data_IF_287703658428
#
_entry.id   IF_287703658428
#
_cell.length_a   1.000
_cell.length_b   1.000
_cell.length_c   1.000
_cell.angle_alpha   90.00
_cell.angle_beta   90.00
_cell.angle_gamma   90.00
#
_symmetry.space_group_name_H-M   'P 1'
#
loop_
_entity.id
_entity.type
_entity.pdbx_description
1 polymer ?
#
# COMPACT_ATOMS: atom_id res chain seq x y z
N UNK A 1 47.62 7.08 30.21
CA UNK A 1 46.50 5.96 29.66
C UNK A 1 45.88 6.65 28.56
N UNK A 2 45.96 5.21 27.37
CA UNK A 2 45.47 5.58 26.17
C UNK A 2 44.09 5.20 26.72
N UNK A 3 43.16 5.69 26.76
CA UNK A 3 41.59 5.10 26.29
C UNK A 3 41.43 4.51 25.59
N UNK A 4 40.98 3.25 25.02
CA UNK A 4 40.98 2.10 24.36
C UNK A 4 39.47 2.64 23.43
N UNK A 5 39.93 3.17 22.66
CA UNK A 5 38.41 3.70 21.37
C UNK A 5 37.66 2.67 21.22
N UNK A 6 36.68 2.37 22.33
CA UNK A 6 36.05 1.11 21.32
C UNK A 6 35.55 1.18 20.18
N UNK A 7 35.54 0.31 18.91
CA UNK A 7 34.60 0.90 17.78
C UNK A 7 33.58 0.52 17.73
N UNK A 8 32.44 1.25 18.10
CA UNK A 8 31.08 1.04 18.00
C UNK A 8 30.82 1.20 16.41
N UNK A 9 31.16 1.10 15.56
CA UNK A 9 30.65 0.96 14.22
C UNK A 9 29.56 0.17 13.59
N UNK A 10 29.74 -1.21 14.25
CA UNK A 10 28.97 -2.13 14.17
C UNK A 10 27.49 -1.36 14.73
N UNK A 11 27.52 -0.74 16.15
CA UNK A 11 26.69 0.28 16.67
C UNK A 11 25.67 1.07 16.01
N UNK A 12 26.46 2.05 15.53
CA UNK A 12 26.12 3.34 14.39
C UNK A 12 25.30 2.97 13.23
N UNK A 13 26.14 1.48 12.93
CA UNK A 13 24.76 1.20 11.44
C UNK A 13 23.76 0.28 11.62
N UNK A 14 23.77 -0.54 13.19
CA UNK A 14 22.55 -1.09 13.57
C UNK A 14 21.14 -0.01 13.93
N UNK A 15 21.68 1.07 14.34
CA UNK A 15 20.84 2.38 14.87
C UNK A 15 20.05 3.22 13.39
N UNK A 16 21.14 3.21 12.66
CA UNK A 16 20.90 3.68 11.31
C UNK A 16 19.77 2.89 10.58
N UNK A 17 20.42 1.59 10.43
CA UNK A 17 19.09 0.81 9.89
C UNK A 17 17.79 0.55 10.60
N UNK A 18 17.65 0.46 12.14
CA UNK A 18 16.49 0.16 13.16
C UNK A 18 15.83 1.92 12.65
N UNK A 19 16.57 2.95 12.87
CA UNK A 19 15.80 3.82 12.69
C UNK A 19 14.92 3.63 11.18
N UNK A 20 15.62 3.34 9.67
CA UNK A 20 15.30 3.22 8.69
C UNK A 20 14.31 2.59 8.66
N UNK A 21 14.24 1.38 9.22
CA UNK A 21 13.25 0.14 9.29
C UNK A 21 11.97 1.10 10.41
N UNK A 22 12.29 1.56 11.21
CA UNK A 22 11.19 1.96 12.05
C UNK A 22 10.56 3.35 10.94
N UNK A 23 10.99 3.95 9.85
CA UNK A 23 10.45 4.99 9.46
C UNK A 23 9.46 4.39 8.31
N UNK A 24 9.95 3.58 7.59
CA UNK A 24 9.35 2.23 6.80
C UNK A 24 8.09 1.65 7.03
N UNK A 25 8.23 0.79 8.88
CA UNK A 25 6.98 0.53 9.51
C UNK A 25 5.66 1.43 9.52
N UNK A 26 6.50 2.86 10.15
CA UNK A 26 5.55 3.78 10.33
C UNK A 26 4.83 4.34 9.12
N UNK A 27 5.58 4.75 8.36
CA UNK A 27 5.32 5.23 6.70
C UNK A 27 4.21 4.25 6.47
N UNK A 28 4.50 3.19 6.14
CA UNK A 28 3.48 2.14 5.72
C UNK A 28 2.02 1.93 6.52
N UNK A 29 2.16 1.63 7.73
CA UNK A 29 1.11 1.80 8.62
C UNK A 29 0.26 2.97 8.57
N UNK A 30 0.92 4.38 8.63
CA UNK A 30 0.09 5.43 8.48
C UNK A 30 -0.58 5.71 7.05
N UNK A 31 -0.48 5.27 5.69
CA UNK A 31 -0.78 5.27 4.25
C UNK A 31 -1.65 4.00 4.46
N UNK A 32 -1.42 2.90 5.35
CA UNK A 32 -2.69 1.83 5.42
C UNK A 32 -4.03 2.14 6.25
N UNK A 33 -3.07 2.85 7.00
CA UNK A 33 -3.85 3.55 8.48
C UNK A 33 -4.94 5.03 7.69
N UNK A 34 -4.51 5.50 6.44
CA UNK A 34 -5.16 6.69 6.32
C UNK A 34 -6.28 6.23 5.41
N UNK A 35 -6.33 4.95 4.47
CA UNK A 35 -7.44 4.33 3.89
C UNK A 35 -8.19 3.93 4.24
N UNK A 36 -7.64 3.77 5.21
CA UNK A 36 -8.64 2.48 6.32
C UNK A 36 -9.62 3.81 7.24
N UNK A 37 -9.14 5.04 7.86
CA UNK A 37 -9.25 5.99 8.29
C UNK A 37 -10.92 6.49 7.24
N UNK A 38 -10.30 6.69 6.14
CA UNK A 38 -11.44 7.37 4.81
C UNK A 38 -12.81 6.29 4.61
N UNK A 39 -12.04 4.86 5.12
CA UNK A 39 -13.12 4.12 4.32
C UNK A 39 -13.61 3.72 5.76
N UNK A 40 -13.47 4.07 6.96
CA UNK A 40 -14.06 3.95 8.28
C UNK A 40 -15.41 4.95 8.32
N UNK A 41 -14.60 6.03 7.76
CA UNK A 41 -15.66 7.43 8.33
C UNK A 41 -16.42 7.41 7.01
N UNK A 42 -16.50 6.54 6.54
CA UNK A 42 -17.79 6.35 5.46
C UNK A 42 -18.10 5.35 5.74
N UNK A 43 -18.56 5.01 6.85
CA UNK A 43 -19.58 3.76 7.60
C UNK A 43 -18.88 2.26 6.51
N UNK A 44 -17.89 2.09 6.63
CA UNK A 44 -17.16 0.87 6.41
C UNK A 44 -16.36 0.50 7.14
N UNK A 45 -16.40 -1.27 7.34
CA UNK A 45 -15.34 -1.95 8.42
C UNK A 45 -13.72 -2.00 7.51
N UNK A 46 -13.00 -2.06 8.01
CA UNK A 46 -11.47 -2.49 8.06
C UNK A 46 -11.25 -4.17 7.60
N UNK A 47 -11.35 -5.29 7.02
CA UNK A 47 -11.10 -6.68 7.14
C UNK A 47 -9.34 -7.55 7.01
N UNK A 48 -9.00 -6.99 6.31
CA UNK A 48 -7.70 -6.81 5.64
C UNK A 48 -6.65 -5.71 6.33
N UNK A 49 -5.88 -5.31 6.83
CA UNK A 49 -4.79 -4.06 7.15
C UNK A 49 -3.54 -4.83 7.30
N UNK A 50 -2.31 -4.77 6.25
CA UNK A 50 -1.39 -5.29 5.75
C UNK A 50 -0.77 -4.56 5.53
N UNK A 51 0.46 -4.27 6.58
CA UNK A 51 1.51 -3.11 6.56
C UNK A 51 2.70 -3.95 6.35
N UNK A 52 3.01 -5.16 5.28
CA UNK A 52 4.28 -5.53 5.24
C UNK A 52 4.88 -5.00 4.04
N UNK A 53 6.02 -4.38 4.02
CA UNK A 53 6.60 -3.48 3.63
C UNK A 53 7.80 -4.40 2.88
N UNK A 54 7.92 -5.41 3.31
CA UNK A 54 9.36 -6.26 2.63
C UNK A 54 8.57 -6.80 1.31
N UNK A 55 7.48 -7.45 1.21
CA UNK A 55 7.55 -7.42 -0.34
C UNK A 55 6.18 -6.27 -1.46
N UNK A 56 6.68 -5.15 -1.02
CA UNK A 56 5.61 -4.20 -1.50
C UNK A 56 4.52 -4.50 -1.77
N UNK A 57 3.70 -5.16 -1.22
CA UNK A 57 2.28 -5.79 -0.93
C UNK A 57 1.22 -5.31 0.40
N UNK A 58 2.10 -4.32 0.77
CA UNK A 58 1.28 -3.29 1.96
C UNK A 58 -0.25 -2.94 1.41
N UNK A 59 -1.50 -2.95 1.97
CA UNK A 59 -2.88 -3.00 0.98
C UNK A 59 -3.95 -2.87 2.45
N UNK A 60 -4.58 -2.09 2.44
CA UNK A 60 -6.23 -2.22 3.19
C UNK A 60 -6.62 -2.63 2.41
N UNK A 61 -7.94 -3.62 2.87
CA UNK A 61 -8.83 -4.09 2.51
C UNK A 61 -10.59 -3.44 3.19
N UNK A 62 -11.49 -2.71 2.39
CA UNK A 62 -12.41 -2.17 3.19
C UNK A 62 -13.57 -2.44 2.63
N UNK A 63 -14.77 -2.40 3.41
CA UNK A 63 -16.27 -2.79 2.78
C UNK A 63 -17.27 -1.62 2.56
N UNK A 64 -16.25 -0.26 2.43
CA UNK A 64 -16.77 0.79 2.41
C UNK A 64 -17.05 1.43 0.45
N UNK A 65 -18.76 1.61 0.94
CA UNK A 65 -18.83 2.05 -0.60
C UNK A 65 -18.71 3.59 -0.62
N UNK A 66 -17.22 3.37 -1.55
CA UNK A 66 -17.26 4.91 -1.69
C UNK A 66 -17.79 6.00 -2.65
N UNK A 67 -18.65 6.73 -2.36
CA UNK A 67 -18.83 7.47 -3.52
C UNK A 67 -17.39 8.74 -3.78
N UNK A 68 -18.02 9.26 -4.93
CA UNK A 68 -16.96 10.28 -5.84
C UNK A 68 -16.16 10.65 -5.08
N UNK A 69 -16.74 11.49 -4.11
CA UNK A 69 -15.66 12.46 -3.41
C UNK A 69 -14.39 11.49 -2.18
N UNK A 70 -15.70 9.82 -1.49
CA UNK A 70 -15.01 9.57 -0.72
C UNK A 70 -13.30 8.62 -1.79
N UNK A 71 -14.18 8.13 -2.49
CA UNK A 71 -13.15 8.12 -3.34
C UNK A 71 -11.83 9.45 -3.97
N UNK A 72 -11.95 10.40 -3.93
CA UNK A 72 -11.04 11.32 -4.03
C UNK A 72 -10.09 11.51 -2.71
N UNK A 73 -10.75 11.62 -1.73
CA UNK A 73 -10.31 11.57 0.03
C UNK A 73 -9.63 10.27 0.18
N UNK A 74 -10.05 8.95 -0.19
CA UNK A 74 -9.09 7.88 -0.12
C UNK A 74 -8.18 7.81 -0.77
N UNK A 75 -8.21 8.31 -2.17
CA UNK A 75 -6.89 8.09 -2.93
C UNK A 75 -5.37 9.46 -2.36
N UNK A 76 -6.20 10.46 -1.76
CA UNK A 76 -5.13 11.10 -0.77
C UNK A 76 -4.81 10.55 0.62
N UNK A 77 -5.65 9.93 1.27
CA UNK A 77 -4.92 9.39 2.39
C UNK A 77 -3.75 8.97 2.28
N UNK A 78 -3.28 8.05 1.73
CA UNK A 78 -2.52 7.04 1.72
C UNK A 78 -1.11 8.22 1.45
N UNK A 79 -1.30 9.09 1.15
CA UNK A 79 0.50 10.48 0.96
C UNK A 79 0.21 11.12 2.08
N UNK A 80 -1.19 11.20 2.59
CA UNK A 80 -1.81 12.38 3.23
C UNK A 80 -1.58 12.47 4.68
N UNK A 81 -1.81 11.18 5.28
CA UNK A 81 -1.66 10.88 6.78
C UNK A 81 -0.04 10.73 6.89
N UNK A 82 0.90 10.12 6.59
CA UNK A 82 2.22 10.18 6.78
C UNK A 82 2.26 11.86 6.71
N UNK A 83 2.27 12.44 5.90
CA UNK A 83 2.88 13.49 5.55
C UNK A 83 2.52 14.56 6.47
N UNK A 84 0.67 14.80 6.93
CA UNK A 84 0.62 15.55 8.34
C UNK A 84 0.98 14.92 9.76
N UNK A 85 1.36 13.79 9.65
CA UNK A 85 1.98 13.01 10.89
C UNK A 85 3.46 13.94 11.07
N UNK A 86 4.19 13.42 9.63
CA UNK A 86 5.53 13.98 9.72
C UNK A 86 5.67 15.61 9.90
N UNK A 87 4.38 16.01 8.99
CA UNK A 87 4.67 18.03 9.40
C UNK A 87 4.13 18.25 11.02
N UNK A 88 3.40 17.39 11.81
CA UNK A 88 3.90 17.41 13.07
C UNK A 88 4.68 17.19 13.69
N UNK A 89 5.06 16.25 13.57
CA UNK A 89 6.87 15.73 13.78
C UNK A 89 7.93 17.06 13.30
N UNK A 90 8.04 17.71 12.44
CA UNK A 90 9.10 18.59 11.95
C UNK A 90 8.56 19.69 12.73
N UNK A 91 6.96 20.28 13.55
CA UNK A 91 7.22 21.75 13.70
C UNK A 91 7.14 21.21 15.14
N UNK A 92 7.31 20.60 15.95
CA UNK A 92 6.87 20.32 17.51
C UNK A 92 8.58 19.61 18.03
N UNK A 93 9.15 18.72 16.90
CA UNK A 93 11.01 18.20 17.26
C UNK A 93 11.91 19.67 17.36
N UNK A 94 12.55 19.78 18.45
CA UNK A 94 13.38 21.51 18.60
C UNK A 94 14.21 21.44 16.96
N UNK A 95 14.21 22.31 16.90
CA UNK A 95 15.18 22.99 15.51
C UNK A 95 16.84 22.04 15.95
N UNK A 96 17.56 22.43 16.84
CA UNK A 96 18.60 21.41 17.21
C UNK A 96 18.29 20.21 18.17
N UNK A 97 18.35 19.59 17.84
CA UNK A 97 17.99 17.82 18.79
C UNK A 97 19.29 16.97 18.83
N UNK A 98 19.00 15.88 19.66
CA UNK A 98 20.53 15.34 19.18
C UNK A 98 20.77 14.36 18.30
N UNK A 99 21.74 13.78 18.16
CA UNK A 99 22.25 13.06 16.16
C UNK A 99 21.12 12.46 16.04
N UNK A 100 20.40 11.59 16.81
CA UNK A 100 19.83 10.34 16.75
C UNK A 100 18.12 11.27 16.23
N UNK A 101 17.70 12.12 16.89
CA UNK A 101 16.44 12.87 16.45
C UNK A 101 17.22 13.88 14.80
N UNK A 102 17.99 14.37 14.89
CA UNK A 102 18.37 14.91 13.34
C UNK A 102 18.61 13.98 12.52
N UNK A 103 19.09 12.67 12.69
CA UNK A 103 19.06 11.89 11.86
C UNK A 103 17.27 11.17 11.35
N UNK A 104 17.19 11.17 12.05
CA UNK A 104 15.00 10.80 12.08
C UNK A 104 14.73 11.66 11.52
N UNK A 105 14.89 13.11 11.60
CA UNK A 105 14.33 13.93 10.71
C UNK A 105 14.77 14.06 9.37
N UNK A 106 15.82 13.51 9.49
CA UNK A 106 16.26 13.55 7.43
C UNK A 106 15.83 12.60 7.08
N UNK A 107 16.22 11.32 7.60
CA UNK A 107 15.43 9.43 6.91
C UNK A 107 13.84 9.88 7.08
N UNK A 108 13.19 10.44 7.65
CA UNK A 108 11.49 10.50 7.69
C UNK A 108 11.60 12.05 6.80
N UNK A 109 12.24 13.12 6.64
CA UNK A 109 11.87 13.73 5.77
C UNK A 109 12.01 13.04 3.87
N UNK A 110 13.08 12.37 3.78
CA UNK A 110 13.43 11.96 2.44
C UNK A 110 12.28 10.49 2.22
N UNK A 111 11.91 10.01 3.03
CA UNK A 111 10.80 9.21 3.22
C UNK A 111 9.71 9.91 2.24
N UNK A 112 9.28 10.54 3.26
CA UNK A 112 7.84 11.73 2.99
C UNK A 112 7.67 11.96 1.79
N UNK A 113 9.10 13.14 1.75
CA UNK A 113 8.94 13.65 0.23
C UNK A 113 8.83 13.30 -0.93
N UNK A 114 10.06 12.02 -0.37
CA UNK A 114 10.19 10.87 -1.81
C UNK A 114 8.81 10.33 -2.55
N UNK A 115 7.83 10.19 -1.38
CA UNK A 115 6.62 9.30 -1.60
C UNK A 115 5.67 10.41 -2.21
N UNK A 116 5.94 12.11 -2.68
CA UNK A 116 5.39 12.45 -3.28
C UNK A 116 5.65 12.67 -4.64
N UNK A 117 6.79 11.95 -5.15
CA UNK A 117 7.32 12.23 -6.26
C UNK A 117 6.44 11.42 -7.66
N UNK A 118 5.68 10.24 -7.15
CA UNK A 118 4.47 9.50 -7.76
C UNK A 118 3.86 10.53 -7.99
N UNK A 119 3.35 11.61 -7.27
CA UNK A 119 2.55 12.55 -7.18
C UNK A 119 2.43 13.85 -8.56
N UNK A 120 3.70 13.80 -8.77
CA UNK A 120 4.31 14.38 -9.99
C UNK A 120 4.15 14.07 -11.17
N UNK A 121 5.17 12.62 -10.91
CA UNK A 121 5.62 11.74 -12.11
C UNK A 121 4.22 11.23 -13.26
N UNK A 122 3.03 10.68 -11.93
CA UNK A 122 1.84 9.95 -12.38
C UNK A 122 1.01 10.73 -13.17
N UNK A 123 0.84 11.81 -12.77
CA UNK A 123 -0.10 13.11 -13.61
C UNK A 123 0.46 13.72 -14.57
N UNK A 124 2.02 13.44 -14.71
CA UNK A 124 2.37 13.66 -15.99
C UNK A 124 2.61 12.97 -17.33
N UNK A 125 2.35 11.48 -16.61
CA UNK A 125 2.78 10.27 -17.90
C UNK A 125 0.97 10.28 -18.04
N UNK A 126 -0.20 10.68 -17.64
CA UNK A 126 -1.49 10.70 -17.48
C UNK A 126 -1.50 11.62 -18.61
N UNK A 127 -1.04 12.69 -18.78
CA UNK A 127 -1.44 13.85 -19.69
C UNK A 127 -0.84 13.60 -20.73
N UNK A 128 0.47 12.85 -20.68
CA UNK A 128 0.96 12.53 -22.68
C UNK A 128 0.30 11.47 -22.83
N UNK A 129 -1.27 10.74 -22.30
CA UNK A 129 -1.68 9.83 -22.92
C UNK A 129 -1.27 8.28 -22.52
N UNK A 130 -0.34 8.13 -21.20
CA UNK A 130 0.19 7.26 -20.76
C UNK A 130 -1.21 6.45 -19.97
N UNK A 131 -1.06 4.84 -20.32
CA UNK A 131 -1.94 4.06 -19.65
C UNK A 131 -2.56 3.99 -18.19
N UNK A 132 -3.48 3.31 -17.90
CA UNK A 132 -3.92 3.09 -16.59
C UNK A 132 -2.55 2.80 -15.39
N UNK A 133 -2.08 3.11 -14.58
CA UNK A 133 -1.26 2.87 -13.46
C UNK A 133 -2.27 2.40 -12.27
N UNK A 134 -2.24 1.58 -11.81
CA UNK A 134 -3.02 1.03 -10.51
C UNK A 134 -1.87 1.73 -9.24
N UNK A 135 -2.44 3.19 -9.21
CA UNK A 135 -1.14 3.85 -7.83
C UNK A 135 -2.80 5.23 -7.30
N UNK A 136 -2.86 5.46 -5.75
CA UNK A 136 -3.33 6.22 -5.83
C UNK A 136 -3.29 7.76 -6.77
N UNK A 137 -2.73 8.02 -6.80
CA UNK A 137 -2.77 9.48 -8.06
C UNK A 137 -3.13 9.12 -9.26
N UNK A 138 -2.90 8.25 -9.28
CA UNK A 138 -4.10 7.68 -11.19
C UNK A 138 -5.21 7.79 -10.35
N UNK A 139 -5.45 7.05 -9.14
CA UNK A 139 -7.22 7.06 -8.96
C UNK A 139 -7.63 8.32 -8.31
N UNK A 140 -6.75 9.10 -7.95
CA UNK A 140 -7.15 10.97 -7.91
C UNK A 140 -7.15 11.22 -9.00
N UNK A 141 -6.89 11.32 -9.68
CA UNK A 141 -7.06 12.13 -11.17
C UNK A 141 -8.72 11.49 -11.89
N UNK A 142 -8.76 10.22 -11.80
CA UNK A 142 -10.05 9.40 -11.96
C UNK A 142 -11.29 9.73 -11.25
N UNK A 143 -11.09 10.17 -10.30
CA UNK A 143 -12.31 10.65 -9.19
C UNK A 143 -12.63 11.71 -9.33
N UNK A 144 -11.25 12.54 -9.43
CA UNK A 144 -11.21 14.77 -9.33
C UNK A 144 -11.74 15.12 -10.58
N UNK A 145 -11.16 14.66 -11.55
CA UNK A 145 -11.23 14.65 -12.78
C UNK A 145 -10.38 16.18 -13.09
N UNK A 146 -9.31 16.47 -12.32
CA UNK A 146 -8.27 17.13 -12.62
C UNK A 146 -7.62 17.30 -13.80
N UNK A 147 -7.30 18.79 -14.47
CA UNK A 147 -6.41 18.65 -15.19
C UNK A 147 -4.70 17.96 -14.76
N UNK A 148 -4.41 16.72 -15.07
CA UNK A 148 -3.08 16.50 -14.20
C UNK A 148 -1.78 17.67 -14.41
N UNK A 149 -1.80 17.93 -15.17
CA UNK A 149 -0.62 19.13 -15.49
C UNK A 149 -0.50 20.11 -14.14
N UNK A 150 -1.91 20.36 -13.62
CA UNK A 150 -2.17 20.94 -12.39
C UNK A 150 -1.81 20.46 -11.14
N UNK A 151 -2.56 19.00 -10.87
CA UNK A 151 -2.00 18.56 -10.24
C UNK A 151 -0.58 17.88 -10.20
N UNK A 152 0.33 17.66 -11.06
CA UNK A 152 1.83 17.75 -10.95
C UNK A 152 2.41 19.09 -10.63
N UNK A 153 1.94 20.22 -11.13
CA UNK A 153 2.50 21.53 -10.44
C UNK A 153 2.32 21.73 -9.39
N UNK A 154 1.24 21.27 -8.65
CA UNK A 154 0.57 21.45 -7.16
C UNK A 154 1.67 20.80 -6.30
N UNK A 155 1.89 19.53 -6.50
CA UNK A 155 2.51 18.26 -6.08
C UNK A 155 4.54 18.77 -5.98
N UNK A 156 4.95 19.66 -7.13
CA UNK A 156 6.39 19.60 -6.98
C UNK A 156 6.17 21.30 -6.17
N UNK A 157 5.38 22.19 -6.40
CA UNK A 157 5.34 23.22 -5.44
C UNK A 157 5.22 22.69 -4.28
N UNK A 158 4.52 21.66 -3.71
CA UNK A 158 4.90 21.16 -2.65
C UNK A 158 6.28 20.52 -1.97
N UNK A 159 6.47 19.71 -2.92
CA UNK A 159 7.69 19.02 -2.21
C UNK A 159 8.53 20.10 -2.12
N UNK A 160 8.91 21.07 -2.87
CA UNK A 160 9.86 22.34 -2.82
C UNK A 160 9.53 22.80 -1.04
N UNK A 161 8.41 23.14 -0.89
CA UNK A 161 7.99 23.86 -0.11
C UNK A 161 8.39 22.59 1.09
N UNK A 162 8.24 21.88 1.31
CA UNK A 162 8.26 20.66 2.28
C UNK A 162 10.14 20.36 2.43
N UNK A 163 10.29 20.31 1.55
CA UNK A 163 12.25 20.34 1.31
C UNK A 163 12.90 21.58 2.14
N UNK A 164 11.95 23.08 1.66
CA UNK A 164 12.41 24.28 2.05
C UNK A 164 12.15 24.14 4.09
N UNK A 165 11.07 23.62 4.73
CA UNK A 165 10.95 23.46 5.72
C UNK A 165 11.71 22.47 6.35
N UNK A 166 11.79 21.57 5.70
CA UNK A 166 13.10 19.90 6.11
C UNK A 166 14.16 20.65 6.73
N UNK A 167 14.69 21.26 5.70
CA UNK A 167 15.99 22.14 5.46
C UNK A 167 16.06 23.29 6.94
N UNK A 168 14.85 23.76 7.22
CA UNK A 168 14.86 24.99 8.14
C UNK A 168 15.13 24.20 9.29
N UNK A 169 14.33 23.04 9.55
CA UNK A 169 13.82 22.79 10.88
C UNK A 169 15.29 21.29 11.25
N UNK A 170 15.95 21.01 10.52
CA UNK A 170 16.98 20.17 10.59
C UNK A 170 18.38 21.18 10.73
N UNK A 171 18.92 20.89 11.97
CA UNK A 171 20.15 21.83 12.37
C UNK A 171 21.19 21.53 11.80
N UNK A 172 21.32 19.61 11.87
CA UNK A 172 22.37 19.26 11.57
C UNK A 172 22.07 18.54 10.75
N UNK A 173 22.42 18.78 8.91
CA UNK A 173 22.46 17.74 7.93
C UNK A 173 23.66 16.85 7.74
N UNK A 174 24.45 17.31 8.73
CA UNK A 174 25.90 16.00 9.03
C UNK A 174 25.21 14.87 9.52
N UNK A 175 24.39 15.07 10.47
CA UNK A 175 24.40 14.32 11.56
C UNK A 175 23.86 12.48 10.60
N UNK A 176 23.16 12.49 10.10
CA UNK A 176 23.23 10.82 9.15
C UNK A 176 24.86 10.45 8.96
N UNK A 177 25.27 11.27 8.07
CA UNK A 177 26.89 10.96 8.06
C UNK A 177 27.68 10.37 9.30
N UNK A 178 27.42 11.58 10.16
CA UNK A 178 28.37 11.24 11.20
C UNK A 178 27.85 10.25 12.18
N UNK A 179 27.22 9.38 12.42
CA UNK A 179 26.42 7.99 12.74
C UNK A 179 27.05 7.39 11.81
N UNK A 180 26.49 7.42 10.32
CA UNK A 180 27.14 6.00 9.65
C UNK A 180 28.95 5.68 9.39
N UNK A 181 29.38 7.26 9.78
CA UNK A 181 31.44 7.57 9.73
C UNK A 181 31.46 6.88 11.21
N UNK A 182 30.40 6.74 12.22
CA UNK A 182 31.06 6.68 13.35
C UNK A 182 31.42 7.60 14.06
N UNK A 183 31.51 9.10 13.69
CA UNK A 183 31.85 10.41 14.05
C UNK A 183 30.91 11.07 15.35
N UNK A 184 29.98 10.11 15.79
CA UNK A 184 29.07 10.27 17.16
C UNK A 184 30.11 10.24 18.50
N UNK A 185 30.00 11.20 19.10
CA UNK A 185 30.88 10.66 20.38
C UNK A 185 29.60 9.92 21.23
N UNK A 186 30.45 9.09 22.16
CA UNK A 186 29.93 7.92 22.71
C UNK A 186 28.65 8.63 23.95
N UNK A 187 28.88 10.06 23.95
CA UNK A 187 27.84 10.86 25.12
C UNK A 187 26.85 11.01 23.78
N UNK A 188 27.17 11.38 23.06
CA UNK A 188 25.71 11.55 21.99
C UNK A 188 24.90 10.49 21.38
N UNK A 189 25.23 8.75 21.81
CA UNK A 189 24.73 7.93 21.39
C UNK A 189 24.50 6.92 22.71
N UNK A 190 25.04 7.46 23.66
CA UNK A 190 25.03 6.55 24.80
C UNK A 190 23.28 5.86 25.66
N UNK A 191 22.88 5.17 25.97
CA UNK A 191 21.59 4.79 26.53
C UNK A 191 21.30 5.60 27.69
N UNK A 192 21.76 6.12 28.54
CA UNK A 192 21.05 6.88 29.68
C UNK A 192 21.11 8.26 29.23
N UNK A 193 21.58 8.91 28.16
CA UNK A 193 20.88 10.02 27.84
C UNK A 193 19.91 9.94 26.55
N UNK A 194 19.75 8.99 25.90
CA UNK A 194 19.33 8.52 24.56
C UNK A 194 17.80 7.59 25.41
N UNK A 195 18.13 7.56 26.32
CA UNK A 195 16.59 5.96 26.58
C UNK A 195 15.30 6.39 26.05
N UNK A 196 14.70 7.86 26.68
CA UNK A 196 13.55 8.17 26.59
C UNK A 196 13.24 8.17 24.94
N UNK A 197 13.83 8.32 23.67
CA UNK A 197 14.01 7.91 22.25
C UNK A 197 13.99 6.70 22.20
N UNK A 198 15.05 6.25 22.97
CA UNK A 198 14.82 4.50 22.26
C UNK A 198 13.69 3.78 22.37
N UNK A 199 13.22 3.88 23.89
CA UNK A 199 12.12 3.59 24.22
C UNK A 199 10.65 4.27 23.22
N UNK A 200 10.53 5.30 23.17
CA UNK A 200 9.55 5.72 22.26
C UNK A 200 9.43 4.97 21.04
N UNK A 201 10.68 4.81 19.95
CA UNK A 201 10.77 4.08 18.73
C UNK A 201 10.54 2.58 19.27
N UNK A 202 10.84 1.99 20.35
CA UNK A 202 10.21 0.07 20.83
C UNK A 202 8.52 0.12 20.83
N UNK A 203 7.93 1.40 22.04
CA UNK A 203 7.14 1.37 22.00
C UNK A 203 5.86 1.43 21.21
N UNK A 204 6.22 2.72 20.26
CA UNK A 204 5.42 2.68 18.93
C UNK A 204 5.43 1.57 17.97
N UNK A 205 6.58 1.11 18.02
CA UNK A 205 6.72 0.00 16.89
C UNK A 205 5.68 -0.85 17.47
N UNK A 206 5.38 -1.46 18.86
CA UNK A 206 5.31 -2.72 19.59
C UNK A 206 4.17 -2.43 19.55
N UNK A 207 3.33 -0.72 19.35
CA UNK A 207 2.16 -0.71 19.66
C UNK A 207 1.47 -0.60 17.73
N UNK A 208 2.68 -0.30 17.11
CA UNK A 208 1.92 -0.40 15.54
C UNK A 208 1.59 -1.48 15.16
N UNK A 209 2.56 -2.57 15.56
CA UNK A 209 2.24 -4.02 15.31
C UNK A 209 1.28 -4.37 16.19
N UNK A 210 0.78 -4.26 17.03
CA UNK A 210 -0.07 -4.79 18.09
C UNK A 210 -1.68 -4.14 17.70
N UNK A 211 -1.34 -3.23 17.11
CA UNK A 211 -2.84 -2.41 16.48
C UNK A 211 -3.01 -3.05 15.07
N UNK A 212 -2.03 -3.38 14.42
CA UNK A 212 -2.10 -4.22 12.88
C UNK A 212 -3.28 -5.51 13.42
N UNK A 213 -2.28 -6.30 14.59
CA UNK A 213 -2.94 -7.79 15.15
C UNK A 213 -4.34 -7.24 15.40
N UNK A 214 -4.49 -6.29 15.91
CA UNK A 214 -5.87 -6.00 16.37
C UNK A 214 -6.91 -5.72 15.83
N UNK A 215 -6.67 -4.97 14.31
CA UNK A 215 -7.52 -4.38 13.46
C UNK A 215 -7.71 -5.54 12.61
N UNK A 216 -7.15 -6.50 12.62
CA UNK A 216 -7.32 -7.59 12.20
C UNK A 216 -7.81 -8.49 12.64
N UNK A 217 -7.44 -8.96 13.92
CA UNK A 217 -8.37 -9.52 14.92
C UNK A 217 -10.14 -9.26 15.46
N UNK A 218 -10.27 -7.74 15.56
CA UNK A 218 -11.73 -7.35 15.42
C UNK A 218 -12.17 -7.09 14.12
N UNK A 219 -11.28 -6.73 13.01
CA UNK A 219 -12.50 -7.01 11.40
C UNK A 219 -12.20 -8.76 10.98
N UNK A 220 -11.59 -9.41 11.72
CA UNK A 220 -11.44 -10.51 11.45
C UNK A 220 -12.43 -11.43 12.49
N UNK A 221 -13.33 -11.30 12.93
CA UNK A 221 -14.53 -11.89 13.10
C UNK A 221 -15.68 -12.58 12.35
N UNK A 222 -15.02 -13.85 12.17
CA UNK A 222 -15.58 -14.87 11.70
C UNK A 222 -15.20 -15.03 9.98
N UNK A 223 -13.81 -14.23 9.57
CA UNK A 223 -14.12 -14.94 8.53
C UNK A 223 -12.38 -14.73 8.22
N UNK A 224 -11.41 -16.03 7.88
CA UNK A 224 -10.27 -16.76 7.74
C UNK A 224 -10.58 -16.71 6.37
N UNK A 225 -9.62 -15.92 5.96
CA UNK A 225 -9.03 -15.68 4.38
C UNK A 225 -8.34 -16.87 4.33
N UNK A 226 -9.06 -17.61 3.11
CA UNK A 226 -7.49 -19.06 3.43
C UNK A 226 -6.50 -18.64 2.81
N UNK A 227 -5.27 -18.36 3.16
CA UNK A 227 -4.07 -17.87 2.47
C UNK A 227 -3.92 -18.29 1.27
N UNK A 228 -3.47 -17.09 0.23
CA UNK A 228 -3.61 -17.45 -1.07
C UNK A 228 -2.24 -18.32 -1.64
N UNK A 229 -2.73 -19.71 -2.51
CA UNK A 229 -2.02 -19.94 -2.75
C UNK A 229 -0.51 -19.53 -3.55
N UNK A 230 0.64 -20.24 -3.15
CA UNK A 230 1.91 -19.17 -3.75
C UNK A 230 1.87 -18.91 -5.02
N UNK A 231 2.41 -17.95 -5.56
CA UNK A 231 2.63 -17.77 -6.95
C UNK A 231 1.12 -16.64 -7.29
N UNK A 232 -0.13 -16.72 -6.98
CA UNK A 232 -1.09 -16.08 -7.18
C UNK A 232 -1.20 -14.24 -6.89
N UNK A 233 -1.17 -13.53 -7.66
CA UNK A 233 -1.33 -12.45 -7.64
C UNK A 233 -3.05 -11.50 -7.94
N UNK A 234 -3.18 -10.34 -7.02
CA UNK A 234 -3.90 -9.97 -7.23
C UNK A 234 -4.29 -9.69 -8.84
N UNK A 235 -5.49 -9.81 -9.34
CA UNK A 235 -5.85 -8.93 -10.38
C UNK A 235 -6.96 -7.56 -10.28
N UNK A 236 -7.99 -8.34 -10.13
CA UNK A 236 -9.23 -7.87 -9.48
C UNK A 236 -10.45 -7.97 -8.75
N UNK A 237 -11.21 -7.04 -7.97
CA UNK A 237 -12.22 -7.84 -7.25
C UNK A 237 -13.60 -7.24 -7.83
N UNK A 238 -14.56 -8.13 -8.04
CA UNK A 238 -15.80 -7.74 -9.00
C UNK A 238 -17.20 -7.80 -7.62
N UNK A 239 -17.74 -6.34 -7.34
CA UNK A 239 -18.41 -6.51 -6.38
C UNK A 239 -20.14 -7.26 -7.20
N UNK A 240 -20.79 -8.11 -7.16
CA UNK A 240 -21.89 -8.82 -7.74
C UNK A 240 -23.23 -7.78 -7.47
N UNK A 241 -23.06 -7.41 -6.22
CA UNK A 241 -24.42 -6.38 -5.61
C UNK A 241 -24.30 -5.34 -6.80
N UNK A 242 -25.21 -5.01 -7.91
CA UNK A 242 -25.25 -3.85 -8.74
C UNK A 242 -25.97 -3.78 -9.82
N UNK A 243 -26.90 -4.49 -9.96
CA UNK A 243 -27.75 -4.91 -11.40
C UNK A 243 -26.98 -6.48 -12.10
N UNK A 244 -27.97 -7.16 -13.41
CA UNK A 244 -27.00 -8.05 -14.24
C UNK A 244 -25.56 -7.38 -14.95
N UNK A 245 -24.58 -8.24 -15.15
CA UNK A 245 -23.84 -8.05 -15.63
C UNK A 245 -23.63 -8.86 -16.84
N UNK A 246 -23.11 -8.49 -18.13
CA UNK A 246 -23.27 -9.47 -19.52
C UNK A 246 -21.68 -9.33 -20.04
N UNK A 247 -21.14 -10.50 -20.35
CA UNK A 247 -19.78 -10.14 -20.99
C UNK A 247 -18.74 -8.78 -19.97
N UNK A 248 -18.89 -8.69 -18.80
CA UNK A 248 -18.22 -7.68 -18.40
C UNK A 248 -16.87 -8.07 -18.50
N UNK A 249 -15.72 -7.49 -18.92
CA UNK A 249 -14.40 -8.07 -18.85
C UNK A 249 -13.34 -7.69 -17.59
N UNK A 250 -13.37 -9.03 -16.62
CA UNK A 250 -12.84 -8.47 -15.75
C UNK A 250 -11.66 -8.63 -15.50
N UNK A 251 -10.62 -9.47 -16.19
CA UNK A 251 -9.28 -9.44 -16.65
C UNK A 251 -8.95 -9.12 -17.69
N UNK A 252 -7.43 -8.86 -17.83
CA UNK A 252 -6.76 -8.82 -19.03
C UNK A 252 -5.13 -9.16 -18.74
N UNK A 253 -4.58 -10.17 -19.73
CA UNK A 253 -3.37 -10.67 -19.43
C UNK A 253 -3.01 -11.30 -20.80
N UNK A 254 -1.67 -11.02 -21.10
CA UNK A 254 -0.96 -11.53 -21.95
C UNK A 254 -0.19 -12.76 -21.55
N UNK A 255 0.31 -14.20 -22.34
CA UNK A 255 0.52 -15.33 -22.14
C UNK A 255 2.21 -15.14 -23.16
N UNK A 256 2.97 -16.35 -22.57
CA UNK A 256 4.07 -16.06 -23.90
C UNK A 256 4.59 -17.85 -23.61
N UNK A 257 4.73 -18.35 -22.13
CA UNK A 257 5.36 -19.82 -22.09
C UNK A 257 5.19 -20.37 -20.83
N UNK A 258 4.77 -21.69 -20.58
CA UNK A 258 4.18 -22.23 -19.27
C UNK A 258 3.39 -22.41 -18.57
N UNK A 259 3.12 -23.24 -17.31
CA UNK A 259 2.02 -23.26 -16.62
C UNK A 259 1.49 -22.25 -15.42
N UNK A 260 -0.15 -21.91 -15.86
CA UNK A 260 -0.19 -21.14 -15.14
C UNK A 260 -1.65 -21.06 -14.33
N UNK A 261 -1.83 -20.68 -13.22
CA UNK A 261 -3.25 -20.52 -12.92
C UNK A 261 -4.03 -19.08 -13.06
N UNK A 262 -5.17 -19.58 -12.85
CA UNK A 262 -6.46 -18.33 -12.92
C UNK A 262 -7.37 -19.17 -11.31
N UNK A 263 -6.80 -18.03 -10.45
CA UNK A 263 -7.92 -18.53 -9.04
C UNK A 263 -8.87 -17.47 -9.02
N UNK A 264 -10.41 -17.68 -8.87
CA UNK A 264 -11.52 -17.42 -8.57
C UNK A 264 -12.03 -17.49 -6.70
N UNK A 265 -11.76 -16.91 -5.97
CA UNK A 265 -12.07 -16.79 -4.92
C UNK A 265 -13.69 -15.96 -4.73
N UNK A 266 -14.82 -16.26 -4.31
CA UNK A 266 -15.97 -16.34 -4.30
C UNK A 266 -16.06 -16.15 -2.67
N UNK A 267 -16.58 -14.59 -2.21
CA UNK A 267 -17.41 -14.48 -0.56
C UNK A 267 -18.66 -14.19 -0.79
N UNK A 268 -19.72 -14.82 -0.55
CA UNK A 268 -21.23 -14.52 -0.17
C UNK A 268 -21.97 -14.62 -1.68
N UNK A 269 -21.08 -15.54 -2.20
CA UNK A 269 -22.17 -15.02 -3.75
C UNK A 269 -23.33 -16.07 -3.94
N UNK A 270 -24.59 -14.96 -4.27
CA UNK A 270 -25.15 -15.53 -4.75
C UNK A 270 -26.35 -15.16 -5.53
N UNK A 271 -26.34 -15.80 -6.81
CA UNK A 271 -27.08 -14.88 -8.20
C UNK A 271 -27.89 -16.07 -8.35
N UNK A 272 -29.01 -15.57 -9.93
CA UNK A 272 -29.65 -16.09 -10.70
C UNK A 272 -29.01 -17.11 -11.27
N UNK A 273 -27.76 -16.74 -11.97
CA UNK A 273 -26.67 -16.90 -13.27
C UNK A 273 -25.25 -16.70 -12.69
N UNK A 274 -24.42 -17.38 -12.88
CA UNK A 274 -22.77 -17.19 -12.65
C UNK A 274 -22.34 -17.89 -13.73
N UNK A 275 -21.75 -16.58 -14.63
CA UNK A 275 -21.06 -17.48 -15.74
C UNK A 275 -19.65 -17.04 -16.10
N UNK A 276 -18.26 -17.19 -15.79
CA UNK A 276 -17.47 -17.08 -15.51
C UNK A 276 -16.81 -17.50 -16.90
N UNK A 277 -16.25 -16.81 -18.01
CA UNK A 277 -15.72 -17.74 -19.01
C UNK A 277 -14.13 -16.72 -19.28
N UNK A 278 -13.36 -17.58 -19.85
CA UNK A 278 -12.14 -17.47 -20.61
C UNK A 278 -11.88 -17.29 -22.06
N UNK A 279 -11.40 -16.32 -22.39
CA UNK A 279 -11.41 -15.96 -24.21
C UNK A 279 -10.13 -15.48 -24.64
N UNK A 280 -9.34 -15.99 -25.05
CA UNK A 280 -8.01 -16.27 -25.79
C UNK A 280 -7.70 -15.31 -27.55
N UNK A 281 -7.69 -14.42 -27.88
CA UNK A 281 -7.09 -13.71 -29.21
C UNK A 281 -7.02 -14.67 -30.43
N UNK A 282 -6.26 -15.86 -29.75
CA UNK A 282 -6.28 -17.33 -30.75
C UNK A 282 -7.34 -17.81 -30.97
N UNK A 283 -8.70 -17.45 -30.45
CA UNK A 283 -9.68 -18.62 -30.80
C UNK A 283 -10.23 -19.48 -30.09
N UNK A 284 -9.53 -19.43 -28.82
CA UNK A 284 -9.66 -20.19 -27.40
C UNK A 284 -10.43 -19.51 -26.42
N UNK A 285 -11.59 -20.66 -25.88
CA UNK A 285 -12.68 -19.76 -25.10
C UNK A 285 -12.57 -21.41 -23.96
N UNK A 286 -12.86 -21.02 -23.34
CA UNK A 286 -13.16 -21.79 -21.52
C UNK A 286 -13.84 -21.49 -20.80
N UNK A 287 -14.91 -21.70 -20.68
CA UNK A 287 -15.83 -21.68 -18.77
C UNK A 287 -15.09 -21.87 -17.66
N UNK A 288 -14.55 -21.40 -16.88
CA UNK A 288 -13.87 -21.16 -15.72
C UNK A 288 -14.88 -21.88 -14.73
N UNK A 289 -16.20 -20.81 -14.35
CA UNK A 289 -17.06 -20.84 -13.44
C UNK A 289 -18.93 -20.82 -14.35
N UNK A 290 -19.64 -21.99 -13.94
CA UNK A 290 -20.84 -21.91 -14.81
C UNK A 290 -21.42 -22.47 -12.80
N UNK A 291 -22.74 -21.44 -12.85
CA UNK A 291 -24.36 -21.93 -12.41
C UNK A 291 -25.42 -21.47 -12.56
N UNK A 292 -26.43 -21.78 -12.54
CA UNK A 292 -27.97 -21.45 -12.26
C UNK A 292 -28.17 -21.37 -11.01
N UNK A 293 -28.65 -20.29 -10.21
CA UNK A 293 -29.24 -20.46 -8.97
C UNK A 293 -28.13 -20.35 -7.97
N UNK A 294 -27.01 -19.85 -8.18
CA UNK A 294 -25.71 -20.69 -7.61
C UNK A 294 -25.32 -19.74 -6.48
N UNK A 295 -25.30 -20.50 -5.10
CA UNK A 295 -25.68 -19.87 -3.44
C UNK A 295 -23.47 -20.39 -3.55
N UNK A 296 -23.32 -19.60 -2.85
CA UNK A 296 -21.36 -19.83 -2.35
C UNK A 296 -21.85 -18.92 -0.81
N UNK A 297 -21.43 -19.28 0.47
CA UNK A 297 -21.31 -18.60 1.10
C UNK A 297 -19.47 -18.34 1.48
N UNK A 298 -18.60 -19.18 0.76
CA UNK A 298 -17.23 -19.21 0.31
C UNK A 298 -17.01 -20.75 -0.75
N UNK A 299 -16.19 -20.14 -1.58
CA UNK A 299 -15.78 -20.77 -3.21
C UNK A 299 -14.39 -20.65 -3.11
N UNK A 300 -13.17 -21.74 -3.55
CA UNK A 300 -12.65 -21.37 -4.33
C UNK A 300 -12.38 -21.88 -5.55
N UNK A 301 -12.06 -21.41 -6.63
CA UNK A 301 -12.09 -22.17 -7.88
C UNK A 301 -10.62 -21.91 -8.76
N UNK A 302 -9.94 -23.20 -8.34
CA UNK A 302 -8.52 -22.98 -9.14
C UNK A 302 -8.12 -23.67 -10.49
N UNK A 303 -7.76 -22.75 -11.41
CA UNK A 303 -7.52 -23.09 -12.83
C UNK A 303 -6.24 -23.56 -12.96
N UNK A 304 -5.84 -24.22 -13.36
CA UNK A 304 -4.29 -24.89 -13.56
C UNK A 304 -4.11 -25.11 -15.15
N UNK A 305 -4.13 -24.69 -16.38
CA UNK A 305 -3.89 -25.28 -17.20
C UNK A 305 -2.43 -24.60 -18.55
N UNK A 306 -2.04 -25.32 -19.03
CA UNK A 306 -1.30 -24.82 -20.03
C UNK A 306 -1.83 -24.00 -20.95
N UNK A 307 -2.34 -22.54 -21.25
CA UNK A 307 -2.86 -21.99 -21.98
C UNK A 307 -1.56 -21.65 -23.10
N UNK A 308 -1.78 -22.14 -24.15
CA UNK A 308 -1.43 -21.44 -25.41
C UNK A 308 -0.93 -19.53 -25.54
N UNK A 309 0.57 -19.53 -26.14
CA UNK A 309 0.65 -17.74 -26.12
C UNK A 309 -0.61 -16.86 -26.84
N UNK A 310 -0.68 -16.07 -26.33
CA UNK A 310 -1.83 -14.97 -26.70
C UNK A 310 -1.96 -14.41 -25.47
N UNK A 311 -3.51 -13.38 -26.09
CA UNK A 311 -3.79 -12.00 -24.90
C UNK A 311 -5.23 -13.05 -24.81
N UNK A 312 -5.33 -13.00 -23.29
CA UNK A 312 -6.30 -13.64 -22.89
C UNK A 312 -7.33 -12.43 -22.18
N UNK A 313 -8.59 -12.90 -21.94
CA UNK A 313 -9.63 -12.21 -21.14
C UNK A 313 -10.57 -12.65 -20.63
N UNK A 314 -10.70 -12.58 -19.13
CA UNK A 314 -11.70 -13.28 -18.32
C UNK A 314 -13.03 -12.52 -18.30
N UNK A 315 -13.98 -13.12 -18.69
CA UNK A 315 -15.59 -12.10 -18.97
C UNK A 315 -15.94 -12.65 -17.89
N UNK A 316 -17.23 -11.84 -17.60
CA UNK A 316 -18.23 -12.50 -16.15
C UNK A 316 -19.17 -11.97 -16.84
N UNK A 317 -20.43 -12.74 -16.57
CA UNK A 317 -21.68 -12.60 -17.08
C UNK A 317 -22.49 -13.09 -15.33
N UNK A 318 -23.41 -12.10 -14.82
CA UNK A 318 -24.15 -12.29 -13.61
C UNK A 318 -25.78 -11.76 -14.04
N UNK A 319 -26.87 -12.36 -13.25
CA UNK A 319 -28.11 -11.68 -12.91
C UNK A 319 -28.48 -12.16 -11.49
N UNK A 320 -29.22 -10.59 -11.46
CA UNK A 320 -29.45 -10.85 -9.77
C UNK A 320 -28.44 -11.24 -8.50
N UNK A 321 -27.49 -10.76 -9.01
CA UNK A 321 -26.21 -11.51 -8.17
C UNK A 321 -26.05 -10.28 -6.93
N UNK A 322 -25.44 -11.37 -6.30
CA UNK A 322 -24.74 -10.37 -4.48
C UNK A 322 -23.06 -10.90 -4.28
N UNK A 323 -22.68 -10.45 -3.29
CA UNK A 323 -21.63 -11.79 -3.13
C UNK A 323 -20.12 -10.34 -3.76
N UNK A 324 -19.47 -11.58 -3.57
CA UNK A 324 -18.22 -11.08 -4.44
C UNK A 324 -17.05 -11.73 -4.88
N UNK A 325 -16.53 -11.89 -6.31
CA UNK A 325 -15.60 -12.58 -7.13
C UNK A 325 -14.66 -12.10 -7.20
N UNK A 326 -13.31 -12.76 -6.80
CA UNK A 326 -11.93 -12.06 -6.51
C UNK A 326 -11.10 -12.97 -7.73
N UNK A 327 -10.35 -12.21 -8.56
CA UNK A 327 -9.35 -12.91 -9.62
C UNK A 327 -7.81 -12.58 -9.31
N UNK A 328 -7.11 -13.84 -9.03
CA UNK A 328 -5.98 -13.72 -8.73
C UNK A 328 -5.45 -14.75 -10.27
N UNK A 329 -3.92 -14.51 -10.48
CA UNK A 329 -3.31 -15.21 -11.35
C UNK A 329 -2.00 -15.38 -11.26
N UNK A 330 -1.35 -16.59 -11.72
CA UNK A 330 -0.24 -17.21 -11.33
C UNK A 330 0.77 -17.40 -12.52
N UNK A 331 2.11 -16.45 -12.53
CA UNK A 331 2.78 -16.93 -13.80
C UNK A 331 2.69 -15.92 -14.98
N UNK A 332 2.57 -14.83 -15.36
CA UNK A 332 2.43 -13.35 -16.09
C UNK A 332 3.37 -14.09 -17.16
#
# INVERSE_FOLDING_TARGET
MATKQESYGSLSILLTLGLFIWVLLMYTFLHEGGHALVAWLSGGSVYVFDINFFNLGAHVRTSAELNRTGEIFNSLAGMGLPLLVWLGFMLIAPRRASPLVETLKIISSAGVIGSLIPWVIIPLIYASGGGPVSDDAARFLQYSAFNPNWVAAFFAVMIFGMYRLARARIGNSGALRDLILNNADEAGLGWQQNRRFYLTLLISAGLVLSMTVLINGLGGGGRAVQPLPEGYQFIRRVELGGGDQQDEVIAVFTRWLGSGGILLDLDGVKCELLDVRLAGDNGFEERLLYGEEFTSERGRVEYTKDLPPGEYRIYLTTRGGVGVLTVYLRGR
#
